data_IF_039974578212
#
_entry.id   IF_039974578212
#
_cell.length_a   1.000
_cell.length_b   1.000
_cell.length_c   1.000
_cell.angle_alpha   90.00
_cell.angle_beta   90.00
_cell.angle_gamma   90.00
#
_symmetry.space_group_name_H-M   'P 1'
#
loop_
_entity.id
_entity.type
_entity.pdbx_description
1 polymer ?
#
# COMPACT_ATOMS: atom_id res chain seq x y z
N UNK A 1 14.49 -12.51 -33.00
CA UNK A 1 13.65 -12.72 -34.07
C UNK A 1 13.49 -11.34 -34.95
N UNK A 2 13.10 -11.29 -35.76
CA UNK A 2 12.44 -9.58 -36.37
C UNK A 2 11.07 -10.50 -36.37
N UNK A 3 10.17 -9.88 -35.60
CA UNK A 3 8.69 -9.99 -36.24
C UNK A 3 7.50 -9.14 -37.12
N UNK A 4 7.71 -9.76 -38.23
CA UNK A 4 6.66 -9.18 -39.53
C UNK A 4 4.98 -9.16 -39.06
N UNK A 5 4.82 -8.14 -39.23
CA UNK A 5 3.37 -7.73 -38.73
C UNK A 5 2.67 -6.79 -40.18
N UNK A 6 1.65 -7.69 -40.86
CA UNK A 6 1.48 -6.59 -41.65
C UNK A 6 0.12 -5.47 -41.12
N UNK A 7 0.62 -4.50 -40.73
CA UNK A 7 -0.19 -3.45 -40.06
C UNK A 7 0.03 -2.09 -40.81
N UNK A 8 -0.99 -1.35 -40.28
CA UNK A 8 -1.49 0.45 -41.19
C UNK A 8 -1.78 0.87 -40.06
N UNK A 9 -1.78 2.83 -40.11
CA UNK A 9 -2.21 3.35 -39.05
C UNK A 9 -3.76 3.05 -39.14
N UNK A 10 -4.63 2.74 -39.96
CA UNK A 10 -6.25 2.01 -39.72
C UNK A 10 -6.68 0.80 -39.66
N UNK A 11 -5.47 -0.01 -39.26
CA UNK A 11 -6.15 -1.38 -39.20
C UNK A 11 -5.58 -1.90 -38.07
N UNK A 12 -6.86 -2.83 -37.53
CA UNK A 12 -7.20 -2.84 -35.89
C UNK A 12 -6.68 -4.85 -36.45
N UNK A 13 -5.71 -4.91 -35.41
CA UNK A 13 -4.95 -6.44 -35.32
C UNK A 13 -5.77 -7.24 -34.66
N UNK A 14 -6.01 -8.76 -34.74
CA UNK A 14 -7.09 -9.19 -33.90
C UNK A 14 -6.11 -10.07 -33.17
N UNK A 15 -7.00 -9.98 -31.89
CA UNK A 15 -6.43 -10.13 -30.61
C UNK A 15 -5.71 -11.51 -30.35
N UNK A 16 -6.04 -12.47 -31.25
CA UNK A 16 -4.58 -13.25 -30.93
C UNK A 16 -3.59 -13.03 -31.85
N UNK A 17 -3.56 -12.10 -32.35
CA UNK A 17 -1.81 -11.39 -33.06
C UNK A 17 -1.43 -10.37 -32.06
N UNK A 18 -2.18 -9.80 -31.11
CA UNK A 18 -1.68 -8.72 -30.13
C UNK A 18 -1.45 -9.73 -29.10
N UNK A 19 -1.61 -10.81 -28.82
CA UNK A 19 -1.46 -11.79 -27.58
C UNK A 19 -0.33 -12.59 -27.47
N UNK A 20 0.07 -13.05 -28.71
CA UNK A 20 1.13 -13.48 -28.92
C UNK A 20 2.08 -12.73 -29.01
N UNK A 21 2.42 -11.09 -29.91
CA UNK A 21 2.95 -10.21 -29.53
C UNK A 21 3.02 -9.74 -28.31
N UNK A 22 1.98 -9.60 -27.40
CA UNK A 22 2.43 -9.33 -25.67
C UNK A 22 3.31 -10.18 -25.21
N UNK A 23 3.00 -11.47 -25.44
CA UNK A 23 3.59 -12.84 -24.59
C UNK A 23 5.26 -12.67 -25.46
N UNK A 24 5.85 -12.69 -26.74
CA UNK A 24 6.70 -12.37 -27.41
C UNK A 24 7.80 -11.36 -26.44
N UNK A 25 7.10 -10.25 -26.76
CA UNK A 25 7.73 -9.01 -25.75
C UNK A 25 7.92 -8.81 -24.38
N UNK A 26 7.13 -9.90 -24.17
CA UNK A 26 7.19 -10.02 -22.36
C UNK A 26 8.71 -11.01 -22.48
N UNK A 27 9.01 -11.64 -22.94
CA UNK A 27 9.52 -12.86 -22.90
C UNK A 27 11.03 -12.69 -23.39
N UNK A 28 10.89 -11.14 -24.32
CA UNK A 28 12.71 -10.57 -24.84
C UNK A 28 12.09 -9.06 -25.14
N UNK A 29 12.92 -8.79 -24.09
CA UNK A 29 12.97 -7.58 -23.83
C UNK A 29 13.64 -6.26 -25.12
N UNK A 30 13.01 -5.73 -25.55
CA UNK A 30 13.80 -5.26 -26.79
C UNK A 30 13.62 -5.78 -28.36
N UNK A 31 12.37 -6.55 -28.58
CA UNK A 31 12.08 -6.94 -29.31
C UNK A 31 11.38 -5.69 -30.98
N UNK A 32 12.14 -5.76 -32.11
CA UNK A 32 12.57 -5.06 -33.19
C UNK A 32 11.03 -5.56 -33.93
N UNK A 33 10.08 -4.84 -34.26
CA UNK A 33 9.38 -5.68 -35.24
C UNK A 33 9.18 -4.83 -36.53
N UNK A 34 8.75 -5.34 -37.47
CA UNK A 34 9.17 -5.03 -39.27
C UNK A 34 7.67 -4.70 -39.55
N UNK A 35 6.81 -3.73 -39.92
CA UNK A 35 5.35 -3.69 -40.64
C UNK A 35 5.68 -3.42 -42.07
N UNK A 36 4.94 -4.45 -42.89
CA UNK A 36 5.13 -4.39 -43.96
C UNK A 36 6.27 -4.28 -44.85
N UNK A 37 7.33 -4.48 -44.44
CA UNK A 37 8.50 -5.09 -44.98
C UNK A 37 9.30 -3.22 -44.75
N UNK A 38 8.72 -2.47 -44.58
CA UNK A 38 8.98 -1.27 -44.55
C UNK A 38 9.62 -0.32 -43.05
N UNK A 39 8.96 -0.10 -42.29
CA UNK A 39 8.68 0.55 -41.28
C UNK A 39 9.48 -0.61 -40.31
N UNK A 40 10.76 -0.03 -39.19
CA UNK A 40 11.20 -0.24 -38.26
C UNK A 40 10.35 0.08 -37.17
N UNK A 41 9.78 -1.26 -35.87
CA UNK A 41 9.30 -0.05 -34.75
C UNK A 41 10.26 -0.97 -34.01
N UNK A 42 10.29 -0.40 -32.40
CA UNK A 42 11.20 -0.80 -31.47
C UNK A 42 9.67 -1.09 -30.43
N UNK A 43 9.36 -2.38 -29.48
CA UNK A 43 8.80 -2.37 -28.88
C UNK A 43 9.24 -2.82 -27.52
N UNK A 44 8.54 -1.96 -26.38
CA UNK A 44 9.26 -2.64 -24.98
C UNK A 44 8.16 -2.88 -24.30
N UNK A 45 8.07 -3.77 -23.40
CA UNK A 45 7.73 -3.69 -22.19
C UNK A 45 7.91 -3.44 -20.80
N UNK A 46 7.57 -2.63 -20.30
CA UNK A 46 7.60 -2.10 -18.51
C UNK A 46 6.86 -2.70 -17.69
N UNK A 47 7.43 -3.31 -17.13
CA UNK A 47 6.94 -4.37 -16.33
C UNK A 47 6.46 -3.42 -14.97
N UNK A 48 6.94 -2.24 -14.93
CA UNK A 48 6.50 -1.65 -13.18
C UNK A 48 5.09 -1.15 -13.39
N UNK A 49 5.02 -0.67 -14.51
CA UNK A 49 3.68 -0.10 -15.20
C UNK A 49 2.63 -0.99 -15.80
N UNK A 50 2.85 -2.22 -16.41
CA UNK A 50 2.75 -3.51 -16.78
C UNK A 50 1.49 -2.64 -18.29
N UNK A 51 2.72 -1.87 -19.07
CA UNK A 51 2.37 -1.38 -20.19
C UNK A 51 3.31 -1.86 -21.25
N UNK A 52 3.07 -1.26 -22.63
CA UNK A 52 4.03 -1.41 -23.72
C UNK A 52 4.35 0.05 -24.54
N UNK A 53 5.23 0.12 -24.99
CA UNK A 53 5.83 1.19 -25.64
C UNK A 53 6.04 1.02 -27.03
N UNK A 54 5.67 1.78 -27.76
CA UNK A 54 6.04 1.35 -29.44
C UNK A 54 6.87 2.96 -29.94
N UNK A 55 8.16 2.87 -30.67
CA UNK A 55 8.98 3.80 -30.94
C UNK A 55 9.53 3.67 -32.17
N UNK A 56 9.23 4.46 -33.20
CA UNK A 56 9.71 4.17 -34.55
C UNK A 56 11.04 4.31 -34.56
N UNK A 57 11.78 3.36 -35.16
CA UNK A 57 13.36 3.20 -35.51
C UNK A 57 13.96 3.89 -36.85
N UNK A 58 14.25 4.90 -36.31
CA UNK A 58 14.58 5.88 -37.55
C UNK A 58 16.21 5.68 -38.10
N UNK A 59 15.78 5.27 -38.87
CA UNK A 59 17.47 5.09 -40.31
C UNK A 59 17.71 6.46 -41.05
N UNK A 60 16.55 7.29 -41.74
CA UNK A 60 16.57 8.37 -42.35
C UNK A 60 15.71 9.90 -41.97
N UNK A 61 16.22 11.04 -42.14
CA UNK A 61 15.96 12.44 -41.74
C UNK A 61 14.60 12.73 -42.22
N UNK A 62 13.92 12.15 -43.29
CA UNK A 62 12.78 12.57 -44.24
C UNK A 62 11.65 13.54 -42.66
N UNK A 63 11.23 14.29 -43.29
CA UNK A 63 10.27 14.97 -41.52
C UNK A 63 8.75 14.22 -42.13
N UNK A 64 8.17 13.63 -43.55
CA UNK A 64 7.22 13.69 -43.84
C UNK A 64 6.92 12.14 -43.63
N UNK A 65 8.02 11.21 -43.95
CA UNK A 65 8.04 10.09 -43.40
C UNK A 65 7.96 9.55 -41.41
N UNK A 66 8.44 10.03 -41.17
CA UNK A 66 8.59 10.64 -39.61
C UNK A 66 7.03 10.86 -39.19
N UNK A 67 6.09 11.87 -39.90
CA UNK A 67 4.39 11.66 -39.21
C UNK A 67 3.63 10.70 -39.21
N UNK A 68 4.23 9.68 -40.50
CA UNK A 68 3.35 8.81 -41.09
C UNK A 68 3.85 7.36 -39.75
N UNK A 69 4.98 7.38 -39.31
CA UNK A 69 5.47 6.18 -38.65
C UNK A 69 5.20 6.48 -37.21
N UNK A 70 5.06 7.76 -37.04
CA UNK A 70 4.50 8.48 -35.53
C UNK A 70 2.87 7.65 -35.45
N UNK A 71 1.96 8.05 -36.49
CA UNK A 71 0.94 7.89 -36.56
C UNK A 71 0.32 5.87 -36.14
N UNK A 72 1.77 5.30 -37.05
CA UNK A 72 1.49 3.89 -36.77
C UNK A 72 1.57 3.35 -35.63
N UNK A 73 2.90 3.59 -35.35
CA UNK A 73 3.61 3.41 -33.46
C UNK A 73 2.15 3.71 -32.86
N UNK A 74 1.68 4.86 -32.53
CA UNK A 74 0.93 5.14 -32.02
C UNK A 74 -0.69 4.43 -31.70
N UNK A 75 -0.74 4.26 -33.17
CA UNK A 75 -1.81 3.20 -33.22
C UNK A 75 -1.56 1.27 -32.53
N UNK A 76 -0.48 1.42 -33.20
CA UNK A 76 0.12 0.00 -32.39
C UNK A 76 0.11 0.04 -30.66
N UNK A 77 1.23 1.05 -30.21
CA UNK A 77 0.68 1.40 -29.07
C UNK A 77 -0.86 1.39 -28.06
N UNK A 78 -1.64 1.61 -28.99
CA UNK A 78 -3.25 1.79 -28.38
C UNK A 78 -3.42 0.37 -28.10
N UNK A 79 -3.10 -0.28 -29.42
CA UNK A 79 -3.66 -1.81 -29.61
C UNK A 79 -3.12 -2.66 -28.40
N UNK A 80 -1.87 -2.60 -28.59
CA UNK A 80 -1.42 -3.54 -27.49
C UNK A 80 -1.19 -3.29 -26.10
N UNK A 81 -1.82 -1.83 -25.73
CA UNK A 81 -2.01 -1.32 -24.85
C UNK A 81 -3.60 -1.74 -24.24
N UNK A 82 -4.68 -2.03 -24.85
CA UNK A 82 -6.00 -2.24 -24.95
C UNK A 82 -6.62 -0.95 -25.09
N UNK A 83 -6.70 -0.25 -25.86
CA UNK A 83 -6.98 0.84 -25.95
C UNK A 83 -6.62 1.91 -25.69
N UNK A 84 -5.55 2.02 -24.42
CA UNK A 84 -4.89 3.26 -24.21
C UNK A 84 -3.41 3.40 -24.49
N UNK A 85 -2.86 4.57 -24.43
CA UNK A 85 -1.60 4.77 -24.72
C UNK A 85 -0.93 4.87 -23.33
N UNK A 86 0.49 4.50 -23.95
CA UNK A 86 1.67 3.95 -22.40
C UNK A 86 1.32 5.08 -21.34
N UNK A 87 1.33 6.59 -22.09
CA UNK A 87 1.18 7.57 -21.06
C UNK A 87 0.05 8.04 -20.49
N UNK A 88 -0.96 7.09 -20.76
CA UNK A 88 -2.12 7.54 -20.07
C UNK A 88 -2.29 6.22 -18.67
N UNK A 89 -0.93 5.09 -19.34
CA UNK A 89 -1.36 3.67 -18.22
C UNK A 89 -0.47 4.21 -17.15
N UNK A 90 0.81 5.46 -17.35
CA UNK A 90 1.65 5.80 -16.59
C UNK A 90 1.20 6.76 -15.57
N UNK A 91 0.46 7.46 -16.46
CA UNK A 91 -0.48 8.56 -15.46
C UNK A 91 -1.47 7.60 -14.41
N UNK A 92 -2.14 6.67 -14.78
CA UNK A 92 -3.31 6.16 -14.32
C UNK A 92 -2.48 4.70 -12.45
N UNK A 93 -1.20 4.49 -13.35
CA UNK A 93 -0.31 4.26 -12.18
C UNK A 93 0.21 5.11 -11.10
N UNK A 94 0.36 6.26 -11.62
CA UNK A 94 1.37 7.28 -10.75
C UNK A 94 0.17 7.92 -9.67
N UNK A 95 -1.20 8.04 -10.34
CA UNK A 95 -2.44 8.01 -9.61
C UNK A 95 -2.45 7.33 -8.66
N UNK A 96 -2.91 6.01 -8.68
CA UNK A 96 -2.55 5.31 -7.84
C UNK A 96 -1.95 4.79 -6.71
N UNK A 97 -0.16 5.00 -7.06
CA UNK A 97 0.83 5.38 -6.25
C UNK A 97 0.12 6.40 -5.43
N UNK A 98 0.24 7.52 -5.81
CA UNK A 98 -0.40 8.94 -4.71
C UNK A 98 -1.22 8.31 -4.15
N UNK A 99 -2.60 8.32 -4.49
CA UNK A 99 -3.63 7.49 -3.81
C UNK A 99 -3.34 6.98 -2.38
N UNK A 100 -2.70 5.73 -2.90
CA UNK A 100 -1.82 4.43 -1.81
C UNK A 100 -1.39 5.14 -0.82
N UNK A 101 -0.58 6.20 -1.55
CA UNK A 101 0.93 7.17 -0.59
C UNK A 101 -0.43 7.68 0.30
N UNK A 102 -1.47 8.19 0.18
CA UNK A 102 -2.25 9.42 0.83
C UNK A 102 -2.84 8.29 1.69
N UNK A 103 -3.65 7.55 1.45
CA UNK A 103 -4.18 6.59 2.76
C UNK A 103 -3.29 5.90 3.62
N UNK A 104 -2.45 5.88 3.24
CA UNK A 104 -1.10 4.81 4.00
C UNK A 104 -0.82 6.17 5.25
N UNK A 105 -0.49 7.33 4.47
CA UNK A 105 -0.21 8.67 5.48
C UNK A 105 -1.49 8.87 6.37
N UNK A 106 -2.45 8.83 6.09
CA UNK A 106 -3.90 9.44 6.49
C UNK A 106 -4.45 8.43 7.68
N UNK A 107 -3.78 6.89 7.37
CA UNK A 107 -3.78 5.88 8.65
C UNK A 107 -3.09 5.96 9.84
N UNK A 108 -1.30 6.20 9.45
CA UNK A 108 -0.15 6.26 10.75
C UNK A 108 -0.54 7.62 10.99
N UNK A 109 -1.52 8.73 10.72
CA UNK A 109 -1.85 10.21 11.54
C UNK A 109 -2.97 9.49 12.17
N UNK A 110 -3.86 8.95 11.54
CA UNK A 110 -4.96 8.57 13.23
C UNK A 110 -4.49 7.83 13.94
N UNK A 111 -3.17 6.73 13.38
CA UNK A 111 -3.27 6.37 14.43
C UNK A 111 -2.42 6.96 15.61
N UNK A 112 -1.35 7.79 15.41
CA UNK A 112 -0.57 8.57 16.04
C UNK A 112 -1.19 9.47 16.85
N UNK A 113 -2.42 10.42 16.67
CA UNK A 113 -3.49 10.50 16.66
C UNK A 113 -4.07 10.25 18.22
N UNK A 114 -4.27 9.20 17.78
CA UNK A 114 -4.91 8.56 18.96
C UNK A 114 -4.56 7.86 20.34
N UNK A 115 -3.41 7.56 19.53
CA UNK A 115 -2.24 7.37 21.26
C UNK A 115 -2.05 8.79 21.49
N UNK A 116 -2.15 9.78 20.91
CA UNK A 116 -1.54 11.51 21.69
C UNK A 116 -2.84 11.19 22.58
N UNK A 117 -3.88 11.45 22.23
CA UNK A 117 -5.25 11.52 22.80
C UNK A 117 -5.57 10.60 24.03
N UNK A 118 -5.43 9.29 23.82
CA UNK A 118 -5.68 8.32 24.94
C UNK A 118 -4.48 8.23 25.35
N UNK A 119 -3.46 8.66 25.41
CA UNK A 119 -2.59 9.07 26.30
C UNK A 119 -2.72 9.50 27.65
N UNK A 120 -2.34 8.89 29.19
CA UNK A 120 -2.88 9.89 30.32
C UNK A 120 -1.21 9.71 31.08
N UNK A 121 -1.24 10.35 32.01
CA UNK A 121 -0.48 10.20 33.08
C UNK A 121 -0.77 8.78 34.62
N UNK A 122 0.41 8.06 34.16
CA UNK A 122 0.22 7.53 35.36
C UNK A 122 0.76 7.22 36.47
N UNK A 123 -0.83 6.96 37.07
CA UNK A 123 -0.77 7.11 38.50
C UNK A 123 -0.70 5.92 39.65
N UNK A 124 0.42 4.76 39.85
CA UNK A 124 0.20 3.83 40.25
C UNK A 124 -1.12 4.02 41.41
N UNK A 125 -1.02 4.95 42.45
CA UNK A 125 -2.21 5.22 44.05
C UNK A 125 -3.64 4.45 42.74
N UNK A 126 -4.07 5.18 41.73
CA UNK A 126 -5.09 5.26 41.01
C UNK A 126 -5.71 3.72 40.38
N UNK A 127 -4.52 2.72 40.33
CA UNK A 127 -5.13 1.13 40.30
C UNK A 127 -5.29 0.41 41.76
N UNK A 128 -5.90 -0.25 40.90
CA UNK A 128 -6.43 -1.56 42.22
C UNK A 128 -5.01 -2.83 42.01
N UNK A 129 -4.70 -2.67 41.71
CA UNK A 129 -3.18 -3.70 41.31
C UNK A 129 -1.73 -3.33 41.49
N UNK A 130 -0.86 -3.92 41.72
CA UNK A 130 0.15 -4.50 41.93
C UNK A 130 1.07 -3.73 41.41
N UNK A 131 2.28 -2.51 41.47
CA UNK A 131 3.09 -1.84 40.25
C UNK A 131 3.78 -2.55 39.42
N UNK A 132 4.27 -3.82 39.50
CA UNK A 132 4.46 -4.96 38.57
C UNK A 132 3.96 -4.99 37.66
N UNK A 133 2.28 -5.13 37.38
CA UNK A 133 1.16 -4.75 36.47
C UNK A 133 1.41 -3.84 35.68
N UNK A 134 2.16 -2.69 36.13
CA UNK A 134 1.85 -1.68 35.47
C UNK A 134 3.10 -1.16 35.02
N UNK A 135 3.90 -1.98 34.37
CA UNK A 135 5.41 -2.00 34.12
C UNK A 135 5.26 -2.42 32.76
N UNK A 136 5.43 -1.60 31.63
CA UNK A 136 5.47 -1.54 30.39
C UNK A 136 6.46 -2.21 29.76
N UNK A 137 5.96 -3.61 28.78
CA UNK A 137 6.75 -4.65 28.15
C UNK A 137 8.18 -4.41 27.30
N UNK A 138 7.72 -2.89 27.16
CA UNK A 138 9.07 -2.40 25.97
C UNK A 138 10.50 -1.88 27.10
N UNK A 139 9.91 -0.68 27.73
CA UNK A 139 10.91 -0.37 28.94
C UNK A 139 11.03 -1.23 30.34
N UNK A 140 9.91 -2.15 30.32
CA UNK A 140 10.34 -2.81 31.63
C UNK A 140 10.03 -1.89 33.27
N UNK A 141 9.48 -0.94 32.98
CA UNK A 141 9.34 0.30 33.91
C UNK A 141 8.08 0.75 33.71
N UNK A 142 7.38 1.18 35.17
CA UNK A 142 6.25 1.40 35.01
C UNK A 142 6.44 3.49 34.34
N UNK A 143 5.57 3.59 33.23
CA UNK A 143 5.74 4.56 32.68
C UNK A 143 5.11 6.01 33.60
N UNK A 144 5.40 7.31 33.01
CA UNK A 144 5.33 8.37 33.11
C UNK A 144 4.04 8.77 32.71
N UNK A 145 4.09 8.79 31.23
CA UNK A 145 3.13 8.83 30.32
C UNK A 145 3.00 7.64 29.47
N UNK A 146 1.42 6.81 30.00
CA UNK A 146 1.07 5.76 29.37
C UNK A 146 -0.01 5.90 28.55
N UNK A 147 -0.29 4.29 27.60
CA UNK A 147 -1.56 4.41 26.68
C UNK A 147 -1.97 2.60 26.90
N UNK A 148 -3.20 2.47 26.55
CA UNK A 148 -3.83 1.32 26.93
C UNK A 148 -3.68 1.06 25.96
N UNK A 149 -3.38 -0.18 25.08
CA UNK A 149 -3.06 -0.91 24.00
C UNK A 149 -3.74 -2.89 24.28
N UNK A 150 -4.51 -3.04 23.15
CA UNK A 150 -5.16 -4.39 22.64
C UNK A 150 -4.16 -5.60 22.49
N UNK A 151 -3.66 -6.56 23.06
CA UNK A 151 -2.36 -7.62 23.05
C UNK A 151 -2.49 -8.20 22.00
N UNK A 152 -4.09 -8.07 20.94
CA UNK A 152 -4.30 -8.73 19.37
C UNK A 152 -5.23 -7.60 19.37
N UNK A 153 -5.67 -7.60 18.09
CA UNK A 153 -6.79 -6.81 17.57
C UNK A 153 -8.55 -7.56 17.72
N UNK A 154 -8.78 -8.91 18.22
CA UNK A 154 -9.46 -9.07 18.79
C UNK A 154 -9.15 -9.76 20.15
N UNK A 155 -8.33 -9.27 20.74
CA UNK A 155 -8.35 -9.41 22.11
C UNK A 155 -9.47 -8.75 22.91
N UNK A 156 -9.90 -9.02 24.05
CA UNK A 156 -10.38 -8.22 25.11
C UNK A 156 -9.49 -7.76 26.29
N UNK A 157 -7.87 -8.33 25.76
CA UNK A 157 -6.70 -8.23 27.05
C UNK A 157 -6.35 -6.88 26.75
N UNK A 158 -5.95 -5.78 27.58
CA UNK A 158 -5.56 -4.60 26.99
C UNK A 158 -4.11 -4.78 28.21
N UNK A 159 -2.67 -4.28 27.51
CA UNK A 159 -2.11 -3.99 27.91
C UNK A 159 -1.40 -2.55 28.14
N UNK A 160 -1.33 -2.30 29.40
CA UNK A 160 -0.20 -0.37 29.94
C UNK A 160 1.27 -0.84 28.71
N UNK A 161 1.43 0.70 28.25
CA UNK A 161 2.42 0.51 27.45
C UNK A 161 2.93 2.46 28.00
N UNK A 162 4.45 2.32 27.58
CA UNK A 162 5.05 3.84 27.45
C UNK A 162 4.65 4.64 26.19
N UNK A 163 4.36 5.08 26.14
CA UNK A 163 3.78 6.27 24.82
C UNK A 163 5.09 6.87 24.56
N UNK A 164 6.02 6.86 24.85
CA UNK A 164 7.50 7.31 23.86
C UNK A 164 7.60 6.04 23.23
N UNK A 165 7.65 4.67 23.73
CA UNK A 165 8.32 4.01 23.75
C UNK A 165 7.44 2.87 22.49
N UNK A 166 6.20 2.89 22.51
CA UNK A 166 5.17 2.02 21.53
C UNK A 166 5.14 3.54 20.41
N UNK A 167 5.53 4.89 20.34
CA UNK A 167 5.11 5.61 19.79
C UNK A 167 5.99 5.38 18.64
N UNK A 168 7.34 4.83 19.27
CA UNK A 168 8.79 4.91 18.83
C UNK A 168 8.50 3.29 17.60
N UNK A 169 7.55 2.49 17.88
CA UNK A 169 7.29 1.22 17.08
C UNK A 169 6.77 1.48 15.87
N UNK A 170 5.44 2.66 16.22
CA UNK A 170 4.66 3.06 15.05
C UNK A 170 5.36 3.54 14.30
N UNK A 171 6.39 4.33 14.60
CA UNK A 171 7.48 5.24 13.59
C UNK A 171 8.30 4.51 12.78
N UNK A 172 8.90 3.48 13.06
CA UNK A 172 9.47 2.21 12.60
C UNK A 172 8.85 1.37 11.83
N UNK A 173 7.68 1.18 12.14
CA UNK A 173 6.58 0.13 11.22
C UNK A 173 6.72 -1.17 11.84
N UNK A 174 7.17 -1.14 13.37
CA UNK A 174 7.15 -2.52 14.14
C UNK A 174 5.92 -3.22 14.84
N UNK A 175 6.06 -4.62 14.38
CA UNK A 175 5.00 -5.27 14.51
C UNK A 175 4.46 -5.00 16.29
N UNK A 176 3.33 -5.49 16.68
CA UNK A 176 3.38 -5.47 17.52
C UNK A 176 3.94 -6.54 19.13
N UNK A 177 4.67 -5.84 19.73
CA UNK A 177 5.41 -6.65 20.90
C UNK A 177 4.50 -7.96 21.24
N UNK A 178 3.46 -7.93 21.30
CA UNK A 178 2.72 -9.56 21.56
C UNK A 178 2.42 -10.16 20.57
N UNK A 179 1.31 -9.75 19.93
CA UNK A 179 0.78 -10.55 19.02
C UNK A 179 1.63 -10.66 17.65
N UNK A 180 2.45 -9.80 17.48
CA UNK A 180 3.18 -9.85 16.22
C UNK A 180 2.35 -9.11 15.12
N UNK A 181 0.88 -8.64 15.34
CA UNK A 181 0.42 -8.34 14.36
C UNK A 181 0.44 -6.28 13.70
N UNK A 182 0.39 -6.19 12.41
CA UNK A 182 0.29 -4.84 12.61
C UNK A 182 -0.42 -3.93 13.50
N UNK A 183 0.64 -2.95 14.34
CA UNK A 183 -0.50 -1.92 14.76
C UNK A 183 -1.66 -1.32 14.27
N UNK A 184 -2.70 -1.10 14.88
CA UNK A 184 -4.05 -0.42 13.76
C UNK A 184 -4.42 0.49 15.17
N UNK A 185 -5.21 1.38 14.44
CA UNK A 185 -5.89 2.55 15.26
C UNK A 185 -6.73 1.92 16.55
N UNK A 186 -7.06 0.69 16.00
CA UNK A 186 -8.70 -0.02 16.71
C UNK A 186 -7.77 -1.04 17.94
N UNK A 187 -6.57 -0.98 18.14
CA UNK A 187 -6.15 -1.38 19.51
C UNK A 187 -5.56 -0.74 20.61
N UNK A 188 -6.11 0.73 20.38
CA UNK A 188 -5.98 2.10 21.01
C UNK A 188 -7.07 2.13 21.54
N UNK A 189 -6.94 1.82 23.18
CA UNK A 189 -8.17 2.04 24.16
C UNK A 189 -7.75 3.08 24.83
N UNK A 190 -9.16 3.76 25.15
CA UNK A 190 -8.87 4.96 26.32
C UNK A 190 -8.97 4.16 27.46
N UNK A 191 -8.19 5.17 28.38
CA UNK A 191 -7.89 4.64 30.19
C UNK A 191 -9.27 4.70 30.61
N UNK A 192 -10.49 4.97 30.26
CA UNK A 192 -12.16 4.22 30.65
C UNK A 192 -12.13 3.44 30.52
N UNK A 193 -11.66 2.67 29.74
CA UNK A 193 -12.59 1.26 28.55
C UNK A 193 -11.35 0.16 28.94
N UNK A 194 -10.38 0.23 29.80
CA UNK A 194 -9.20 -0.96 30.38
C UNK A 194 -9.18 -0.96 32.09
N UNK A 195 -10.25 -1.81 32.53
CA UNK A 195 -9.79 -2.10 33.93
C UNK A 195 -8.76 -3.28 34.61
N UNK A 196 -8.50 -3.42 35.64
CA UNK A 196 -7.68 -4.43 36.25
C UNK A 196 -8.73 -5.57 36.80
N UNK A 197 -9.05 -6.67 36.26
CA UNK A 197 -9.54 -7.44 36.56
C UNK A 197 -8.99 -8.77 37.41
N UNK A 198 -9.36 -8.50 38.81
CA UNK A 198 -8.58 -8.86 40.07
C UNK A 198 -8.72 -10.78 39.85
N UNK A 199 -9.38 -11.07 39.29
CA UNK A 199 -9.88 -12.77 38.98
C UNK A 199 -8.74 -13.87 37.98
N UNK A 200 -8.41 -12.78 36.90
CA UNK A 200 -7.47 -13.04 36.08
C UNK A 200 -6.44 -12.72 36.14
N UNK A 201 -5.70 -11.02 36.82
CA UNK A 201 -5.36 -10.66 37.05
C UNK A 201 -4.54 -9.87 35.72
N UNK A 202 -5.38 -9.57 34.95
CA UNK A 202 -5.23 -9.02 33.57
C UNK A 202 -5.99 -7.74 33.36
N UNK A 203 -5.82 -6.70 32.75
CA UNK A 203 -6.58 -5.61 32.15
C UNK A 203 -7.50 -6.14 31.08
N UNK A 204 -8.29 -5.88 31.43
CA UNK A 204 -9.68 -6.28 30.38
C UNK A 204 -10.36 -4.95 29.91
N UNK A 205 -11.36 -5.28 28.86
CA UNK A 205 -11.46 -3.97 27.94
C UNK A 205 -13.42 -4.23 28.30
N UNK A 206 -13.76 -3.21 28.67
CA UNK A 206 -15.44 -2.80 28.97
C UNK A 206 -15.94 -3.65 27.43
N UNK A 207 -16.94 -4.34 27.46
CA UNK A 207 -18.05 -4.59 26.48
C UNK A 207 -19.13 -3.55 26.46
N UNK A 208 -19.33 -3.08 25.19
CA UNK A 208 -20.46 -2.22 25.19
C UNK A 208 -22.25 -2.70 25.81
N UNK A 209 -22.01 -3.48 25.89
CA UNK A 209 -23.40 -3.88 26.98
C UNK A 209 -23.68 -3.50 28.39
N UNK A 210 -21.99 -3.36 29.14
CA UNK A 210 -21.89 -2.92 30.19
C UNK A 210 -22.03 -1.69 30.96
N UNK A 211 -21.91 -0.71 29.51
CA UNK A 211 -22.64 0.42 29.57
C UNK A 211 -23.93 0.57 30.20
N UNK A 212 -24.89 0.10 29.71
CA UNK A 212 -26.39 -0.23 30.20
C UNK A 212 -26.20 -0.13 31.61
N UNK A 213 -25.80 -0.72 32.52
CA UNK A 213 -25.80 -1.18 33.58
C UNK A 213 -25.41 0.26 35.01
N UNK A 214 -24.46 1.02 34.17
CA UNK A 214 -23.99 1.89 35.57
C UNK A 214 -24.87 2.85 35.11
N UNK A 215 -25.81 3.37 34.84
CA UNK A 215 -26.85 4.45 34.25
C UNK A 215 -28.23 3.91 35.33
N UNK A 216 -28.34 3.55 36.42
CA UNK A 216 -29.40 3.21 36.78
C UNK A 216 -29.44 4.01 38.44
#
# INVERSE_FOLDING_TARGET
MPIFLNFTAGSILPENELASLRYIVQQNQNDTVIIKERYKMDIRYIESVNGFTVNPVCSNHFSIFMARQNTIARNLEQQINNGRSFAQISQDFMLQLSSNIGWKKGAENALKNKIHSHSFVVNPDEFSCDTQFLKCPITLCVPEKGVFVKNALNSNICTLYDKSAFMNLTREHLPHPLSREKIVKEMIIERNMCYFDTISQHFIIMDADQQKQHCK
#
